data_IF_272351260667
#
_entry.id   IF_272351260667
#
_cell.length_a   1.000
_cell.length_b   1.000
_cell.length_c   1.000
_cell.angle_alpha   90.00
_cell.angle_beta   90.00
_cell.angle_gamma   90.00
#
_symmetry.space_group_name_H-M   'P 1'
#
loop_
_entity.id
_entity.type
_entity.pdbx_description
1 polymer ?
#
# COMPACT_ATOMS: atom_id res chain seq x y z
N UNK A 1 20.95 8.20 -14.84
CA UNK A 1 19.85 7.70 -13.46
C UNK A 1 21.25 7.00 -12.31
N UNK A 2 21.01 7.50 -11.21
CA UNK A 2 21.71 6.86 -10.18
C UNK A 2 21.69 5.58 -9.88
N UNK A 3 21.57 5.03 -8.90
CA UNK A 3 21.37 3.52 -8.47
C UNK A 3 20.00 3.88 -7.85
N UNK A 4 20.53 4.94 -6.68
CA UNK A 4 18.93 5.08 -5.94
C UNK A 4 18.00 5.88 -6.64
N UNK A 5 17.99 6.76 -8.31
CA UNK A 5 16.76 6.64 -8.52
C UNK A 5 16.22 5.32 -9.68
N UNK A 6 16.44 4.68 -9.74
CA UNK A 6 16.33 3.08 -10.04
C UNK A 6 15.63 2.74 -8.90
N UNK A 7 15.89 2.28 -7.65
CA UNK A 7 15.79 1.61 -6.50
C UNK A 7 14.56 1.99 -6.06
N UNK A 8 14.24 3.94 -6.13
CA UNK A 8 13.23 4.55 -5.96
C UNK A 8 11.76 4.52 -6.88
N UNK A 9 12.49 3.84 -8.30
CA UNK A 9 11.56 3.61 -9.26
C UNK A 9 10.82 2.81 -9.01
N UNK A 10 11.86 1.25 -8.91
CA UNK A 10 11.60 -0.19 -8.46
C UNK A 10 10.60 -0.24 -7.33
N UNK A 11 10.44 0.44 -6.45
CA UNK A 11 10.05 0.57 -5.38
C UNK A 11 8.10 1.22 -5.75
N UNK A 12 8.21 2.53 -6.33
CA UNK A 12 7.13 2.68 -7.21
C UNK A 12 6.03 1.71 -7.80
N UNK A 13 7.11 1.43 -8.92
CA UNK A 13 6.59 0.51 -9.79
C UNK A 13 6.11 -1.32 -9.07
N UNK A 14 6.53 -1.09 -8.22
CA UNK A 14 6.01 -2.78 -7.28
C UNK A 14 5.10 -2.04 -6.46
N UNK A 15 4.74 -1.81 -6.16
CA UNK A 15 3.68 -0.67 -5.32
C UNK A 15 2.41 -0.87 -6.32
N UNK A 16 2.79 -0.21 -7.22
CA UNK A 16 1.50 0.02 -8.44
C UNK A 16 0.82 -1.27 -8.98
N UNK A 17 2.04 -2.29 -9.38
CA UNK A 17 2.04 -3.71 -9.56
C UNK A 17 0.86 -4.48 -8.81
N UNK A 18 1.27 -4.12 -7.42
CA UNK A 18 0.64 -5.34 -6.17
C UNK A 18 -0.31 -4.47 -5.64
N UNK A 19 -0.71 -3.05 -6.08
CA UNK A 19 -2.26 -2.74 -5.45
C UNK A 19 -2.81 -3.20 -6.15
N UNK A 20 -2.62 -3.07 -7.70
CA UNK A 20 -3.88 -3.13 -8.54
C UNK A 20 -4.03 -4.93 -8.72
N UNK A 21 -2.90 -5.51 -8.23
CA UNK A 21 -3.38 -6.93 -8.05
C UNK A 21 -4.09 -7.22 -7.00
N UNK A 22 -4.07 -6.92 -6.27
CA UNK A 22 -4.58 -6.86 -4.69
C UNK A 22 -3.50 -7.77 -3.85
N UNK A 23 -2.34 -7.67 -4.43
CA UNK A 23 -1.34 -8.14 -3.35
C UNK A 23 -0.78 -7.25 -2.27
N UNK A 24 -1.64 -7.18 -1.44
CA UNK A 24 -1.45 -6.22 0.37
C UNK A 24 0.05 -7.27 0.87
N UNK A 25 0.55 -8.29 0.64
CA UNK A 25 1.51 -8.81 1.19
C UNK A 25 2.32 -8.37 0.40
N UNK A 26 2.82 -8.04 -0.49
CA UNK A 26 4.24 -7.40 -1.00
C UNK A 26 3.77 -5.57 -0.89
N UNK A 27 2.48 -5.38 -0.64
CA UNK A 27 2.79 -3.48 -0.04
C UNK A 27 2.99 -3.14 1.17
N UNK A 28 2.77 -4.63 2.18
CA UNK A 28 3.04 -4.43 3.62
C UNK A 28 5.05 -4.19 3.34
N UNK A 29 5.67 -4.91 2.86
CA UNK A 29 7.10 -5.30 2.73
C UNK A 29 7.96 -4.04 2.33
N UNK A 30 6.77 -3.29 1.83
CA UNK A 30 7.66 -2.09 1.35
C UNK A 30 7.26 -0.66 2.16
N UNK A 31 7.21 -0.89 2.49
CA UNK A 31 6.56 -0.02 3.95
C UNK A 31 7.86 -0.35 5.24
N UNK A 32 8.22 1.35 5.22
CA UNK A 32 8.71 0.80 6.76
C UNK A 32 7.66 0.65 8.32
N UNK A 33 7.65 -0.03 8.97
CA UNK A 33 6.71 0.56 10.45
C UNK A 33 6.26 1.37 11.02
N UNK A 34 7.00 2.75 10.73
CA UNK A 34 6.26 4.00 11.32
C UNK A 34 5.95 5.02 9.66
N UNK A 35 5.52 4.37 8.79
CA UNK A 35 5.15 4.80 7.50
C UNK A 35 4.00 5.84 7.68
N UNK A 36 3.52 6.96 7.74
CA UNK A 36 2.33 7.55 7.68
C UNK A 36 1.73 7.91 6.62
N UNK A 37 0.19 7.62 6.47
CA UNK A 37 -0.36 8.04 5.30
C UNK A 37 -1.43 8.83 5.96
N UNK A 38 -1.69 9.95 4.57
CA UNK A 38 -2.73 10.84 5.15
C UNK A 38 -3.92 10.78 3.62
N UNK A 39 -4.85 10.70 4.38
CA UNK A 39 -6.50 10.50 3.31
C UNK A 39 -7.20 12.15 3.61
N UNK A 40 -7.82 12.94 2.59
CA UNK A 40 -8.83 13.87 2.75
C UNK A 40 -10.22 13.57 3.74
N UNK A 41 -10.56 14.18 5.07
CA UNK A 41 -11.21 13.75 5.85
C UNK A 41 -10.90 12.90 7.25
N UNK A 42 -9.66 12.39 6.80
CA UNK A 42 -8.97 11.67 7.73
C UNK A 42 -7.83 11.80 8.86
N UNK A 43 -7.64 11.80 9.92
CA UNK A 43 -6.79 11.74 10.73
C UNK A 43 -5.30 10.84 10.36
N UNK A 44 -3.77 11.29 10.13
CA UNK A 44 -3.12 10.47 9.43
C UNK A 44 -2.95 9.34 10.37
N UNK A 45 -2.92 7.92 9.72
CA UNK A 45 -3.09 6.51 10.24
C UNK A 45 -1.48 5.48 9.86
N UNK A 46 -1.12 4.71 10.15
CA UNK A 46 -0.62 3.81 10.39
C UNK A 46 -0.41 2.54 9.55
N UNK A 47 1.09 2.07 9.27
CA UNK A 47 0.94 0.55 8.83
C UNK A 47 -0.52 -0.72 9.35
N UNK A 48 -0.81 -0.43 10.21
CA UNK A 48 -1.44 -1.37 10.56
C UNK A 48 -3.18 -1.22 10.30
N UNK A 49 -3.04 0.18 10.42
CA UNK A 49 -4.55 0.64 9.77
C UNK A 49 -4.93 0.37 8.75
N UNK A 50 -3.44 0.67 8.01
CA UNK A 50 -3.70 0.72 6.39
C UNK A 50 -4.10 -0.89 6.02
N UNK A 51 -3.70 -1.60 6.50
CA UNK A 51 -3.94 -2.88 6.44
C UNK A 51 -4.85 -3.53 6.95
N UNK A 52 -5.52 -3.10 7.71
CA UNK A 52 -6.63 -3.27 8.08
C UNK A 52 -7.98 -3.12 7.30
N UNK A 53 -7.55 -1.49 6.89
CA UNK A 53 -8.53 -1.17 5.74
C UNK A 53 -8.85 -1.80 4.29
N UNK A 54 -7.28 -2.26 3.90
CA UNK A 54 -7.54 -2.98 2.45
C UNK A 54 -7.77 -4.15 2.39
N UNK A 55 -7.70 -4.72 3.65
CA UNK A 55 -8.08 -6.35 3.92
C UNK A 55 -9.59 -6.21 3.61
N UNK A 56 -10.08 -5.22 4.74
CA UNK A 56 -11.77 -5.09 4.36
C UNK A 56 -12.27 -4.96 2.91
N UNK A 57 -11.67 -3.98 2.49
CA UNK A 57 -12.08 -3.73 1.31
C UNK A 57 -12.07 -4.55 0.01
N UNK A 58 -10.71 -5.52 -0.02
CA UNK A 58 -10.25 -6.47 -0.83
C UNK A 58 -11.71 -7.63 -0.64
N UNK A 59 -12.15 -7.88 1.14
CA UNK A 59 -13.74 -9.10 1.11
C UNK A 59 -14.87 -8.60 0.29
N UNK A 60 -14.70 -7.01 0.87
CA UNK A 60 -16.13 -6.53 0.30
C UNK A 60 -16.34 -6.63 -1.27
N UNK A 61 -15.04 -5.95 -1.88
CA UNK A 61 -14.98 -6.56 -3.76
C UNK A 61 -15.18 -8.20 -3.84
N UNK A 62 -14.92 -9.17 -3.26
CA UNK A 62 -15.08 -10.44 -3.38
C UNK A 62 -16.82 -10.46 -3.10
N UNK A 63 -17.56 -10.22 -2.15
CA UNK A 63 -19.05 -10.37 -1.90
C UNK A 63 -19.83 -9.98 -2.94
N UNK A 64 -19.18 -8.99 -4.28
CA UNK A 64 -19.91 -8.91 -5.07
C UNK A 64 -21.29 -7.32 -4.98
N UNK A 65 -20.80 -6.49 -3.86
CA UNK A 65 -22.01 -5.19 -3.22
C UNK A 65 -21.23 -4.46 -4.39
#
# INVERSE_FOLDING_TARGET
MTDDEKAIRQVVETWMTASKSGDLATVLTLMTDDVVFMVSGQEPFGKEAFAAAVGFRAELSRLGA
#
